data_IF_842052300143
#
_entry.id   IF_842052300143
#
_cell.length_a   1.000
_cell.length_b   1.000
_cell.length_c   1.000
_cell.angle_alpha   90.00
_cell.angle_beta   90.00
_cell.angle_gamma   90.00
#
_symmetry.space_group_name_H-M   'P 1'
#
loop_
_entity.id
_entity.type
_entity.pdbx_description
1 polymer ?
#
# COMPACT_ATOMS: atom_id res chain seq x y z
N UNK A 1 22.45 0.56 20.09
CA UNK A 1 22.39 0.28 19.38
C UNK A 1 22.74 -0.27 18.09
N UNK A 2 23.02 -1.60 17.22
CA UNK A 2 23.23 -1.82 16.16
C UNK A 2 22.62 -0.44 15.26
N UNK A 3 23.44 -0.22 14.04
CA UNK A 3 23.02 0.51 13.04
C UNK A 3 21.97 0.08 11.87
N UNK A 4 21.81 -1.13 12.50
CA UNK A 4 20.48 -1.48 11.38
C UNK A 4 18.86 -1.90 11.95
N UNK A 5 18.86 -1.28 13.44
CA UNK A 5 17.81 -1.26 13.78
C UNK A 5 16.91 -0.03 13.63
N UNK A 6 15.50 -0.49 13.55
CA UNK A 6 14.74 0.52 12.64
C UNK A 6 13.73 1.25 14.09
N UNK A 7 13.87 2.31 14.17
CA UNK A 7 12.57 2.62 14.96
C UNK A 7 11.03 2.64 14.51
N UNK A 8 9.74 2.84 15.38
CA UNK A 8 8.74 2.77 14.97
C UNK A 8 8.01 1.23 14.51
N UNK A 9 8.40 0.23 14.49
CA UNK A 9 8.25 -0.84 13.95
C UNK A 9 7.58 -1.72 15.39
N UNK A 10 6.41 -2.68 15.76
CA UNK A 10 5.95 -3.34 16.66
C UNK A 10 7.39 -4.31 17.15
N UNK A 11 7.98 -4.55 16.25
CA UNK A 11 8.95 -5.54 16.68
C UNK A 11 10.50 -5.06 16.08
N UNK A 12 11.54 -5.48 16.86
CA UNK A 12 13.05 -4.92 16.44
C UNK A 12 13.14 -5.98 15.14
N UNK A 13 13.91 -5.33 13.59
CA UNK A 13 14.02 -5.97 12.57
C UNK A 13 15.35 -5.42 12.31
N UNK A 14 16.17 -6.35 11.77
CA UNK A 14 17.56 -6.20 10.99
C UNK A 14 16.99 -5.85 9.20
N UNK A 15 17.29 -5.09 8.86
CA UNK A 15 17.12 -5.06 7.07
C UNK A 15 18.30 -5.27 6.81
N UNK A 16 18.45 -6.04 5.54
CA UNK A 16 20.22 -5.93 4.88
C UNK A 16 19.66 -4.75 3.85
N UNK A 17 19.20 -3.88 3.27
CA UNK A 17 18.94 -3.05 2.69
C UNK A 17 18.27 -2.36 2.33
N UNK A 18 18.18 -1.01 2.27
CA UNK A 18 16.88 -0.28 2.11
C UNK A 18 17.48 1.29 1.59
N UNK A 19 16.66 1.81 0.93
CA UNK A 19 16.55 3.68 0.77
C UNK A 19 15.89 3.85 1.27
N UNK A 20 16.52 5.29 1.67
CA UNK A 20 15.51 5.95 2.88
C UNK A 20 15.52 7.82 2.34
N UNK A 21 14.79 8.19 2.91
CA UNK A 21 14.73 9.82 2.37
C UNK A 21 15.59 10.48 2.99
N UNK A 22 16.10 11.61 2.27
CA UNK A 22 17.01 12.62 2.51
C UNK A 22 16.82 13.85 3.20
N UNK A 23 15.17 13.68 3.52
CA UNK A 23 15.13 14.79 4.16
C UNK A 23 15.64 15.06 5.32
N UNK A 24 16.13 14.15 6.28
CA UNK A 24 16.56 13.87 7.52
C UNK A 24 18.30 13.70 7.41
N UNK A 25 18.77 14.32 8.51
CA UNK A 25 20.30 14.40 8.69
C UNK A 25 20.36 12.64 8.77
N UNK A 26 21.85 12.52 8.23
CA UNK A 26 22.20 11.09 8.67
C UNK A 26 22.63 10.64 9.96
N UNK A 27 22.67 11.39 10.87
CA UNK A 27 22.78 11.00 12.34
C UNK A 27 21.52 10.76 13.09
N UNK A 28 20.23 11.00 12.40
CA UNK A 28 18.85 10.27 12.62
C UNK A 28 19.04 8.59 13.25
N UNK A 29 18.53 8.48 14.13
CA UNK A 29 18.47 6.60 13.68
C UNK A 29 17.30 6.26 12.63
N UNK A 30 17.37 5.25 12.10
CA UNK A 30 16.70 5.11 10.68
C UNK A 30 15.47 4.53 11.26
N UNK A 31 14.50 5.28 10.81
CA UNK A 31 12.94 4.89 11.30
C UNK A 31 11.71 4.07 10.11
N UNK A 32 11.13 3.63 10.31
CA UNK A 32 10.41 3.22 9.40
C UNK A 32 9.32 4.41 7.92
N UNK A 33 9.03 5.10 8.62
CA UNK A 33 8.56 6.32 8.16
C UNK A 33 9.35 6.63 7.03
N UNK A 34 10.79 6.54 6.94
CA UNK A 34 11.44 7.37 5.82
C UNK A 34 12.16 6.53 4.89
N UNK A 35 11.49 4.62 5.32
CA UNK A 35 12.26 4.04 3.73
C UNK A 35 11.46 3.76 2.92
N UNK A 36 12.06 3.73 1.61
CA UNK A 36 11.72 4.58 0.35
C UNK A 36 11.18 2.46 -0.59
N UNK A 37 12.30 1.86 -0.43
CA UNK A 37 12.92 0.69 -0.85
C UNK A 37 13.45 -0.35 -0.18
N UNK A 38 13.18 -1.64 -0.29
CA UNK A 38 13.80 -2.53 0.81
C UNK A 38 14.61 -3.39 -0.40
N UNK A 39 15.80 -3.93 0.03
CA UNK A 39 16.62 -5.21 0.20
C UNK A 39 16.87 -5.99 0.82
N UNK A 40 16.23 -7.82 0.39
CA UNK A 40 16.63 -8.84 0.92
C UNK A 40 17.95 -9.38 0.54
N UNK A 41 19.19 -9.33 1.22
CA UNK A 41 20.16 -10.39 0.21
C UNK A 41 20.80 -11.86 1.29
N UNK A 42 20.95 -12.45 0.47
CA UNK A 42 21.10 -13.36 0.86
C UNK A 42 22.35 -14.55 -0.16
N UNK A 43 23.44 -14.92 0.49
CA UNK A 43 24.58 -16.09 0.33
C UNK A 43 23.87 -17.24 -0.36
N UNK A 44 22.46 -17.82 0.08
CA UNK A 44 21.88 -18.68 -0.05
C UNK A 44 21.23 -18.69 -1.36
N UNK A 45 20.97 -20.28 -1.96
CA UNK A 45 20.67 -20.55 -3.16
C UNK A 45 18.84 -19.94 -3.38
N UNK A 46 18.57 -20.13 -4.36
CA UNK A 46 16.87 -20.00 -4.53
C UNK A 46 16.27 -20.91 -3.66
N UNK A 47 16.66 -22.03 -3.51
CA UNK A 47 15.59 -22.91 -2.31
C UNK A 47 15.07 -22.40 -1.05
N UNK A 48 15.54 -21.05 -1.09
CA UNK A 48 15.32 -20.63 0.73
C UNK A 48 14.01 -19.51 0.06
N UNK A 49 13.72 -19.20 -1.10
CA UNK A 49 12.59 -18.29 -1.47
C UNK A 49 11.63 -18.02 -0.65
N UNK A 50 10.87 -18.79 -0.33
CA UNK A 50 10.16 -18.75 0.07
C UNK A 50 9.85 -17.83 1.74
N UNK A 51 11.02 -18.28 2.59
CA UNK A 51 11.56 -17.63 3.58
C UNK A 51 11.87 -15.91 3.58
N UNK A 52 12.96 -16.09 2.41
CA UNK A 52 13.41 -14.61 1.89
C UNK A 52 11.81 -13.77 1.58
N UNK A 53 11.11 -14.23 0.78
CA UNK A 53 9.60 -13.51 0.42
C UNK A 53 8.98 -13.57 1.60
N UNK A 54 8.74 -14.11 2.31
CA UNK A 54 7.84 -13.91 3.53
C UNK A 54 8.95 -12.91 4.62
N UNK A 55 10.48 -12.94 4.76
CA UNK A 55 10.93 -12.02 5.08
C UNK A 55 11.09 -10.42 4.78
N UNK A 56 10.71 -10.45 3.37
CA UNK A 56 10.22 -8.89 2.90
C UNK A 56 9.00 -8.43 2.74
N UNK A 57 8.19 -9.55 2.78
CA UNK A 57 6.87 -9.28 2.63
C UNK A 57 6.66 -8.81 4.37
N UNK A 58 7.41 -9.18 5.36
CA UNK A 58 7.17 -8.48 6.81
C UNK A 58 7.52 -7.37 6.84
N UNK A 59 8.82 -6.50 5.89
CA UNK A 59 9.07 -5.64 5.83
C UNK A 59 8.26 -4.55 5.11
N UNK A 60 7.49 -4.95 3.63
CA UNK A 60 6.68 -4.35 3.00
C UNK A 60 5.52 -4.13 4.23
N UNK A 61 4.89 -4.48 4.88
CA UNK A 61 4.14 -4.52 5.80
C UNK A 61 4.22 -3.53 6.80
N UNK A 62 5.68 -3.63 7.12
CA UNK A 62 6.04 -2.61 8.42
C UNK A 62 5.94 -1.03 7.62
N UNK A 63 6.16 -0.93 6.24
CA UNK A 63 6.15 0.31 5.78
C UNK A 63 4.69 0.57 5.25
N UNK A 64 3.73 -0.28 4.78
CA UNK A 64 2.39 0.40 4.95
C UNK A 64 2.16 0.60 6.16
N UNK A 65 2.31 0.36 7.50
CA UNK A 65 1.82 0.29 8.76
C UNK A 65 2.20 2.09 9.18
N UNK A 66 3.35 2.04 8.82
CA UNK A 66 4.20 3.66 9.28
C UNK A 66 4.06 4.51 8.17
N UNK A 67 3.86 4.34 6.88
CA UNK A 67 3.27 5.04 6.00
C UNK A 67 1.72 4.52 5.24
N UNK A 68 0.90 4.88 6.22
CA UNK A 68 -0.49 4.49 5.86
C UNK A 68 -0.88 4.83 4.73
N UNK A 69 -0.51 6.19 4.25
CA UNK A 69 -0.38 6.52 2.73
C UNK A 69 -0.30 6.52 1.30
N UNK A 70 0.76 5.65 1.24
CA UNK A 70 2.01 4.93 0.59
C UNK A 70 0.92 4.01 0.00
N UNK A 71 0.85 3.92 -1.43
CA UNK A 71 0.12 3.54 -2.88
C UNK A 71 0.46 2.19 -2.61
N UNK A 72 2.13 2.26 -2.79
CA UNK A 72 2.70 0.75 -3.39
C UNK A 72 4.38 0.66 -2.89
N UNK A 73 4.70 -0.01 -2.68
CA UNK A 73 6.34 -0.25 -2.16
C UNK A 73 7.42 -0.90 -3.05
N UNK A 74 8.49 -0.87 -3.47
CA UNK A 74 9.39 -1.11 -4.03
C UNK A 74 10.37 -2.00 -3.17
N UNK A 75 10.84 -3.15 -3.93
CA UNK A 75 11.92 -3.83 -3.43
C UNK A 75 12.47 -5.21 -4.04
N UNK A 76 13.82 -5.75 -3.82
CA UNK A 76 14.31 -6.48 -3.98
C UNK A 76 15.01 -7.44 -3.44
N UNK A 77 15.01 -8.95 -3.91
CA UNK A 77 15.40 -10.01 -3.31
C UNK A 77 16.93 -10.27 -4.19
N UNK A 78 18.19 -10.15 -3.66
CA UNK A 78 18.95 -11.17 -4.41
C UNK A 78 19.76 -12.31 -3.28
N UNK A 79 19.75 -13.18 -4.63
CA UNK A 79 20.47 -14.86 -4.14
C UNK A 79 21.26 -15.05 -5.18
N UNK A 80 22.79 -14.67 -4.46
CA UNK A 80 23.72 -15.06 -4.94
C UNK A 80 23.99 -13.43 -5.95
N UNK A 81 23.53 -14.27 -7.55
CA UNK A 81 23.60 -13.40 -8.51
C UNK A 81 22.05 -13.62 -8.96
N UNK A 82 21.19 -14.43 -8.79
CA UNK A 82 19.80 -14.40 -8.89
C UNK A 82 19.12 -12.78 -8.50
N UNK A 83 18.60 -11.44 -9.09
CA UNK A 83 17.87 -10.61 -8.63
C UNK A 83 16.40 -10.96 -9.02
N UNK A 84 15.75 -10.43 -8.26
CA UNK A 84 14.64 -10.80 -8.32
C UNK A 84 13.89 -9.04 -7.85
N UNK A 85 13.09 -8.16 -8.60
CA UNK A 85 12.75 -7.01 -8.17
C UNK A 85 10.99 -7.32 -7.76
N UNK A 86 10.51 -6.74 -6.83
CA UNK A 86 9.13 -7.03 -6.53
C UNK A 86 8.70 -5.45 -6.20
N UNK A 87 7.15 -5.13 -6.71
CA UNK A 87 6.40 -3.96 -6.44
C UNK A 87 4.67 -4.78 -5.56
N UNK A 88 5.07 -4.22 -4.44
CA UNK A 88 4.00 -4.50 -3.25
C UNK A 88 2.81 -3.08 -3.46
N UNK A 89 1.92 -3.72 -4.05
CA UNK A 89 0.58 -2.79 -3.93
C UNK A 89 -0.24 -3.29 -2.20
N UNK A 90 -1.67 -2.81 -2.55
CA UNK A 90 -2.65 -3.24 -1.39
C UNK A 90 -3.80 -3.91 -2.32
N UNK A 91 -3.08 -4.08 -3.43
CA UNK A 91 -4.26 -5.95 -3.97
C UNK A 91 -2.72 -6.79 -4.47
N UNK A 92 -1.92 -6.74 -3.68
CA UNK A 92 -0.36 -7.84 -3.54
C UNK A 92 0.67 -7.39 -4.06
N UNK A 93 1.50 -8.66 -4.26
CA UNK A 93 3.13 -8.47 -4.38
C UNK A 93 2.78 -9.05 -5.97
N UNK A 94 3.71 -8.23 -6.47
CA UNK A 94 3.77 -8.17 -8.48
C UNK A 94 5.34 -8.39 -8.15
N UNK A 95 6.10 -9.59 -9.31
CA UNK A 95 7.68 -9.57 -9.58
C UNK A 95 8.39 -9.46 -10.52
N UNK A 96 9.04 -9.42 -11.14
CA UNK A 96 10.13 -10.01 -12.04
C UNK A 96 10.63 -11.17 -12.49
N UNK A 97 10.76 -11.76 -13.35
CA UNK A 97 11.45 -12.80 -13.44
C UNK A 97 12.88 -12.73 -12.78
N UNK A 98 13.60 -13.75 -12.63
CA UNK A 98 14.81 -13.33 -12.11
C UNK A 98 16.14 -13.09 -13.01
N UNK A 99 16.80 -12.42 -12.67
CA UNK A 99 17.62 -11.19 -13.10
C UNK A 99 19.32 -11.96 -12.90
N UNK A 100 19.90 -12.73 -13.80
CA UNK A 100 21.25 -13.39 -13.33
C UNK A 100 21.76 -12.16 -13.85
N UNK A 101 23.33 -11.71 -12.29
CA UNK A 101 24.00 -10.20 -12.60
C UNK A 101 24.98 -10.65 -12.35
N UNK A 102 25.58 -12.19 -12.35
CA UNK A 102 26.64 -13.02 -12.16
C UNK A 102 27.21 -12.29 -13.89
N UNK A 103 26.66 -13.01 -14.65
CA UNK A 103 26.64 -12.26 -16.16
C UNK A 103 26.92 -10.85 -16.58
N UNK A 104 26.06 -10.08 -16.22
CA UNK A 104 25.55 -8.73 -16.16
C UNK A 104 25.77 -8.29 -14.82
N UNK A 105 26.88 -7.15 -14.36
CA UNK A 105 26.49 -6.90 -13.09
C UNK A 105 26.10 -5.32 -13.05
N UNK A 106 26.67 -5.08 -14.32
CA UNK A 106 26.02 -3.69 -14.91
C UNK A 106 24.32 -3.39 -14.70
N UNK A 107 23.32 -5.04 -14.42
CA UNK A 107 22.09 -4.99 -14.19
C UNK A 107 21.91 -4.02 -12.57
N UNK A 108 22.70 -4.83 -11.84
CA UNK A 108 22.87 -4.18 -10.28
C UNK A 108 22.20 -2.73 -9.96
N UNK A 109 23.72 -1.77 -10.38
CA UNK A 109 23.91 -0.83 -11.14
C UNK A 109 22.99 0.40 -11.38
N UNK A 110 22.37 -0.36 -12.62
CA UNK A 110 21.00 0.21 -12.86
C UNK A 110 19.81 0.26 -11.80
N UNK A 111 19.23 -0.75 -11.46
CA UNK A 111 18.51 -0.85 -10.85
C UNK A 111 18.67 -0.09 -9.33
N UNK A 112 20.09 -0.04 -9.02
CA UNK A 112 20.29 0.67 -7.60
C UNK A 112 20.13 2.51 -8.45
N UNK A 113 20.81 2.69 -8.99
CA UNK A 113 20.83 3.72 -9.73
C UNK A 113 19.19 4.64 -10.14
N UNK A 114 18.48 3.35 -10.79
CA UNK A 114 16.77 3.84 -10.91
C UNK A 114 16.23 4.42 -9.69
N UNK A 115 16.19 3.55 -8.48
CA UNK A 115 15.58 3.53 -7.13
C UNK A 115 16.30 4.95 -6.51
N UNK A 116 17.74 5.30 -7.00
CA UNK A 116 18.02 6.68 -6.31
C UNK A 116 17.20 8.34 -7.25
N UNK A 117 16.98 7.93 -7.98
CA UNK A 117 16.36 8.78 -9.09
C UNK A 117 15.29 8.83 -9.90
N UNK A 118 14.30 7.70 -8.98
CA UNK A 118 12.43 8.04 -9.14
C UNK A 118 12.22 8.88 -7.88
N UNK A 119 11.26 9.46 -8.55
CA UNK A 119 10.73 10.76 -7.86
C UNK A 119 9.77 10.05 -6.85
N UNK A 120 9.21 10.84 -5.68
CA UNK A 120 8.60 10.32 -4.75
C UNK A 120 6.81 9.58 -5.41
N UNK A 121 6.79 10.17 -6.22
CA UNK A 121 5.42 9.71 -6.63
C UNK A 121 5.88 8.41 -7.50
N UNK A 122 7.12 7.80 -8.50
CA UNK A 122 7.80 6.64 -8.62
C UNK A 122 7.77 5.89 -7.50
N UNK A 123 8.21 6.21 -6.43
CA UNK A 123 8.20 5.54 -5.54
C UNK A 123 7.02 5.07 -4.74
N UNK A 124 5.79 6.04 -5.01
CA UNK A 124 4.72 5.81 -4.58
C UNK A 124 3.93 6.69 -3.32
N UNK A 125 4.80 7.58 -3.40
CA UNK A 125 4.46 8.36 -2.03
C UNK A 125 2.99 9.43 -2.61
N UNK A 126 2.33 9.84 -2.03
CA UNK A 126 1.31 10.36 -2.26
C UNK A 126 1.25 12.25 -1.94
N UNK A 127 1.38 13.26 -2.93
CA UNK A 127 1.29 14.32 -2.92
C UNK A 127 0.16 15.29 -2.17
N UNK A 128 -1.31 14.42 -2.30
CA UNK A 128 -2.63 15.65 -1.68
C UNK A 128 -2.57 15.45 -0.36
N UNK A 129 -1.41 14.81 0.27
CA UNK A 129 -1.35 15.16 1.81
C UNK A 129 -0.07 15.58 2.31
N UNK A 130 -0.11 16.73 2.81
CA UNK A 130 1.09 17.46 3.45
C UNK A 130 1.10 17.16 4.90
N UNK A 131 2.23 16.49 5.15
CA UNK A 131 2.96 16.35 6.74
C UNK A 131 3.31 17.60 6.93
N UNK A 132 2.54 17.89 7.93
CA UNK A 132 3.74 19.03 8.64
C UNK A 132 3.36 18.81 9.87
N UNK A 133 4.88 19.53 10.49
CA UNK A 133 5.30 18.29 12.01
C UNK A 133 4.12 18.59 12.85
N UNK A 134 3.15 18.92 13.25
CA UNK A 134 2.21 18.98 14.13
C UNK A 134 0.68 18.52 13.67
N UNK A 135 0.45 18.65 11.82
CA UNK A 135 -0.56 18.04 11.44
C UNK A 135 -0.36 17.53 10.15
N UNK A 136 -1.63 16.89 9.90
CA UNK A 136 -1.51 16.24 8.25
C UNK A 136 -3.00 17.36 7.79
N UNK A 137 -2.10 17.74 6.54
CA UNK A 137 -3.23 18.91 5.69
C UNK A 137 -3.99 17.69 3.90
N UNK A 138 -5.33 17.89 4.09
CA UNK A 138 -5.66 17.41 2.78
C UNK A 138 -6.70 18.23 2.18
N UNK A 139 -6.76 18.05 0.91
CA UNK A 139 -7.85 18.80 -0.02
C UNK A 139 -8.74 17.28 -0.59
N UNK A 140 -10.34 18.36 0.07
CA UNK A 140 -11.35 17.10 -0.90
C UNK A 140 -12.24 18.02 -0.92
N UNK A 141 -13.43 17.45 -2.62
CA UNK A 141 -14.47 17.78 -2.91
C UNK A 141 -15.76 17.94 -1.90
N UNK A 142 -16.11 19.42 -2.16
CA UNK A 142 -17.56 19.16 -1.22
C UNK A 142 -18.52 18.45 -2.14
N UNK A 143 -19.45 17.72 -1.41
CA UNK A 143 -20.56 16.86 -2.11
C UNK A 143 -21.37 17.92 -3.66
N UNK A 144 -21.45 18.84 -3.46
CA UNK A 144 -22.63 19.67 -3.72
C UNK A 144 -21.95 20.64 -4.85
N UNK A 145 -20.80 21.52 -4.25
CA UNK A 145 -20.31 22.50 -5.16
C UNK A 145 -19.27 22.03 -5.32
N UNK A 146 -18.98 21.69 -6.57
CA UNK A 146 -17.06 21.49 -7.00
C UNK A 146 -16.11 22.36 -6.52
N UNK A 147 -16.59 23.09 -5.50
CA UNK A 147 -15.46 23.48 -4.21
C UNK A 147 -14.57 22.36 -3.89
N UNK A 148 -13.09 23.20 -3.22
CA UNK A 148 -12.29 22.28 -2.46
C UNK A 148 -12.21 23.01 -1.15
N UNK A 149 -12.50 22.03 -0.23
CA UNK A 149 -12.47 22.35 1.34
C UNK A 149 -11.01 21.69 1.74
N UNK A 150 -9.96 22.76 2.53
CA UNK A 150 -9.50 22.13 3.29
C UNK A 150 -9.15 21.54 4.19
N UNK A 151 -8.85 20.35 4.89
CA UNK A 151 -9.26 19.82 6.05
C UNK A 151 -7.76 19.20 7.15
N UNK A 152 -7.88 20.01 8.36
CA UNK A 152 -6.52 19.66 9.51
C UNK A 152 -6.87 18.55 10.13
N UNK A 153 -5.86 17.97 10.01
CA UNK A 153 -5.76 16.64 10.82
C UNK A 153 -4.68 16.38 11.91
N UNK A 154 -4.81 15.47 12.78
CA UNK A 154 -3.75 14.93 13.68
C UNK A 154 -3.30 14.66 12.74
N UNK A 155 -1.79 14.73 13.59
CA UNK A 155 -0.89 14.32 12.50
C UNK A 155 -0.56 13.14 12.75
N UNK A 156 -1.40 11.90 13.08
CA UNK A 156 -1.06 10.68 13.08
C UNK A 156 -2.60 9.59 12.68
N UNK A 157 -2.42 9.02 12.02
CA UNK A 157 -3.93 8.63 12.06
C UNK A 157 -4.08 7.78 13.23
N UNK A 158 -5.50 8.14 13.77
CA UNK A 158 -6.67 7.23 14.73
C UNK A 158 -6.70 5.73 14.06
N UNK A 159 -6.61 5.32 13.17
CA UNK A 159 -6.55 3.70 12.64
C UNK A 159 -5.95 3.23 11.31
N UNK A 160 -5.08 2.33 11.50
CA UNK A 160 -4.36 2.00 10.11
C UNK A 160 -4.37 0.67 10.22
N UNK A 161 -4.92 -0.07 8.80
CA UNK A 161 -5.25 -1.47 8.86
C UNK A 161 -3.63 -1.80 8.02
N UNK A 162 -3.13 -2.56 8.91
CA UNK A 162 -2.05 -3.25 9.12
C UNK A 162 -1.49 -4.36 8.11
N UNK A 163 -2.87 -5.03 7.36
CA UNK A 163 -2.32 -6.56 6.54
C UNK A 163 -1.92 -5.51 5.20
N UNK A 164 -1.30 -5.86 4.57
CA UNK A 164 -0.51 -5.93 3.11
C UNK A 164 -1.72 -5.51 2.09
N UNK A 165 -2.63 -6.94 1.99
CA UNK A 165 -3.52 -7.14 0.72
C UNK A 165 -5.06 -6.65 1.58
N UNK A 166 -5.96 -6.01 1.31
CA UNK A 166 -7.14 -5.81 1.94
C UNK A 166 -7.30 -4.07 1.28
N UNK A 167 -8.21 -3.64 2.31
CA UNK A 167 -8.80 -2.04 2.06
C UNK A 167 -7.81 -0.99 1.90
N UNK A 168 -7.01 -1.63 3.17
CA UNK A 168 -5.63 -0.69 3.54
C UNK A 168 -6.65 0.21 4.48
N UNK A 169 -7.63 0.09 5.10
CA UNK A 169 -8.28 1.89 5.83
C UNK A 169 -7.09 2.09 6.94
N UNK A 170 -7.54 3.57 6.66
CA UNK A 170 -6.29 4.41 7.26
C UNK A 170 -7.50 5.61 7.58
N UNK A 171 -7.66 5.85 8.94
CA UNK A 171 -8.62 6.50 9.66
C UNK A 171 -8.13 7.80 10.58
N UNK A 172 -8.56 9.14 9.93
CA UNK A 172 -7.12 10.06 10.82
C UNK A 172 -8.59 11.06 11.11
N UNK A 173 -8.66 11.81 12.25
CA UNK A 173 -9.60 12.81 13.14
C UNK A 173 -9.21 13.94 12.76
N UNK A 174 -10.48 14.96 12.26
CA UNK A 174 -9.84 16.44 12.45
C UNK A 174 -9.41 16.83 13.33
N UNK A 175 -8.57 17.60 13.53
CA UNK A 175 -7.42 18.53 14.97
C UNK A 175 -8.47 19.50 15.68
N UNK A 176 -9.02 20.20 15.14
CA UNK A 176 -9.91 21.38 15.79
C UNK A 176 -11.51 20.98 15.22
N UNK A 177 -12.31 19.94 14.75
CA UNK A 177 -13.50 20.10 14.51
C UNK A 177 -13.73 18.33 14.30
N UNK A 178 -14.63 18.46 15.25
CA UNK A 178 -15.29 16.41 15.45
C UNK A 178 -15.99 16.15 13.83
N UNK A 179 -14.84 15.41 13.35
CA UNK A 179 -15.04 14.85 12.21
C UNK A 179 -13.99 14.06 11.77
N UNK A 180 -13.70 12.86 10.79
CA UNK A 180 -12.97 11.55 10.23
C UNK A 180 -12.97 11.52 9.05
N UNK A 181 -11.51 11.33 8.54
CA UNK A 181 -11.21 11.67 7.14
C UNK A 181 -10.90 10.04 7.04
N UNK A 182 -11.96 9.21 6.35
CA UNK A 182 -11.17 7.70 5.94
C UNK A 182 -10.65 7.62 4.61
N UNK A 183 -9.94 7.37 4.55
CA UNK A 183 -9.05 6.71 3.17
C UNK A 183 -8.81 5.37 3.23
N UNK A 184 -9.43 4.43 1.63
CA UNK A 184 -9.41 3.36 1.89
C UNK A 184 -9.47 2.84 0.32
N UNK A 185 -8.69 1.74 -0.21
CA UNK A 185 -9.18 0.73 -1.00
C UNK A 185 -10.56 0.66 -1.32
N UNK A 186 -11.05 0.70 -2.55
CA UNK A 186 -12.82 0.02 -2.55
C UNK A 186 -12.37 -0.36 -4.02
N UNK A 187 -13.56 -2.07 -3.84
CA UNK A 187 -13.96 -2.53 -5.08
C UNK A 187 -14.69 -1.81 -5.57
N UNK A 188 -14.62 -1.62 -6.86
CA UNK A 188 -15.55 -1.12 -7.70
C UNK A 188 -16.49 -1.67 -8.42
N UNK A 189 -18.00 -1.47 -8.77
CA UNK A 189 -18.99 -2.07 -9.56
C UNK A 189 -20.28 -2.34 -8.70
N UNK A 190 -20.02 -1.63 -6.91
CA UNK A 190 -21.10 -1.39 -6.19
C UNK A 190 -21.41 -0.12 -5.85
N UNK A 191 -22.52 0.27 -5.53
CA UNK A 191 -22.76 2.00 -5.06
C UNK A 191 -21.73 2.38 -3.72
N UNK A 192 -21.19 3.50 -4.26
CA UNK A 192 -20.03 3.52 -3.14
C UNK A 192 -20.60 4.17 -1.75
N UNK A 193 -19.96 3.83 -0.89
CA UNK A 193 -20.14 4.46 0.60
C UNK A 193 -20.74 6.12 0.83
N UNK A 194 -19.55 6.76 -0.62
CA UNK A 194 -20.06 8.40 -0.81
C UNK A 194 -21.86 8.86 -1.01
N UNK A 195 -22.01 7.51 -2.21
CA UNK A 195 -23.27 8.17 -2.26
C UNK A 195 -24.46 7.21 -1.58
N UNK A 196 -24.27 6.24 -0.49
CA UNK A 196 -24.76 6.11 -0.19
C UNK A 196 -25.20 7.10 1.59
N UNK A 197 -24.11 8.01 1.55
CA UNK A 197 -24.17 9.14 2.73
C UNK A 197 -24.66 10.04 2.14
N UNK A 198 -24.82 10.06 0.56
CA UNK A 198 -25.40 11.29 0.31
C UNK A 198 -26.68 11.35 -0.28
N UNK A 199 -27.27 10.16 -0.08
CA UNK A 199 -28.76 9.85 0.36
C UNK A 199 -29.12 9.42 1.67
N UNK A 200 -28.10 9.21 2.54
CA UNK A 200 -29.23 9.13 3.98
C UNK A 200 -28.57 10.46 4.74
N UNK A 201 -28.23 11.92 4.08
CA UNK A 201 -27.93 13.28 4.78
C UNK A 201 -28.88 13.77 5.53
N UNK A 202 -29.20 14.04 6.79
CA UNK A 202 -30.39 14.61 7.88
C UNK A 202 -30.64 13.37 8.83
N UNK A 203 -30.02 11.96 8.45
CA UNK A 203 -30.69 11.13 9.28
C UNK A 203 -30.01 11.90 10.76
N UNK A 204 -30.77 11.45 11.79
CA UNK A 204 -30.46 11.26 12.86
C UNK A 204 -29.30 10.15 13.13
N UNK A 205 -28.57 10.52 13.74
CA UNK A 205 -27.28 8.81 14.22
C UNK A 205 -26.84 8.70 12.96
N UNK A 206 -26.77 9.29 11.88
CA UNK A 206 -26.36 8.61 10.57
C UNK A 206 -25.02 9.52 10.54
N UNK A 207 -23.88 9.16 10.17
CA UNK A 207 -22.65 10.42 9.70
C UNK A 207 -22.97 11.19 7.84
N UNK A 208 -22.79 12.32 8.15
CA UNK A 208 -22.87 13.27 6.47
C UNK A 208 -21.73 13.36 6.19
N UNK A 209 -21.50 13.17 4.65
CA UNK A 209 -20.25 13.24 4.31
C UNK A 209 -20.03 14.88 4.32
N UNK A 210 -18.79 15.24 4.62
CA UNK A 210 -18.60 16.41 4.15
C UNK A 210 -17.68 16.65 3.09
N UNK A 211 -17.18 15.55 2.71
CA UNK A 211 -16.36 16.02 1.19
C UNK A 211 -15.75 14.68 0.98
N UNK A 212 -15.19 14.56 -0.45
CA UNK A 212 -14.57 13.45 -0.47
C UNK A 212 -13.66 13.52 -2.40
N UNK A 213 -12.80 12.80 -1.80
CA UNK A 213 -11.80 12.68 -3.38
C UNK A 213 -11.85 11.29 -3.73
N UNK A 214 -11.59 10.67 -4.73
CA UNK A 214 -10.99 9.72 -5.72
C UNK A 214 -9.87 10.12 -6.32
N UNK A 215 -9.26 9.41 -5.99
CA UNK A 215 -7.91 9.35 -6.57
C UNK A 215 -7.54 8.57 -7.73
N UNK A 216 -6.64 7.43 -7.41
CA UNK A 216 -5.80 6.74 -8.36
C UNK A 216 -6.39 5.02 -8.15
N UNK A 217 -6.71 4.38 -9.43
CA UNK A 217 -7.11 2.87 -9.43
C UNK A 217 -5.89 1.93 -9.57
N UNK A 218 -6.00 0.92 -9.09
CA UNK A 218 -4.88 0.03 -9.35
C UNK A 218 -4.52 -0.75 -10.81
N UNK A 219 -5.26 -0.26 -11.35
CA UNK A 219 -5.43 -0.64 -13.03
C UNK A 219 -4.43 0.59 -13.53
N UNK A 220 -4.38 2.02 -13.43
CA UNK A 220 -4.23 2.88 -12.94
C UNK A 220 -2.44 2.94 -12.84
N UNK A 221 -2.40 2.47 -11.94
CA UNK A 221 -0.86 1.74 -10.74
C UNK A 221 0.24 0.92 -12.05
N UNK A 222 -0.50 -0.15 -12.13
CA UNK A 222 0.07 -0.85 -12.96
C UNK A 222 -0.41 -1.14 -14.30
N UNK A 223 -0.70 0.19 -15.24
CA UNK A 223 -0.69 0.21 -16.43
C UNK A 223 0.57 -0.47 -16.97
N UNK A 224 0.77 -0.10 -18.25
CA UNK A 224 2.44 -0.99 -19.08
C UNK A 224 2.90 -2.07 -18.80
N UNK A 225 2.63 -2.67 -16.96
CA UNK A 225 2.99 -3.92 -17.02
C UNK A 225 2.51 -5.31 -17.59
N UNK A 226 3.51 -5.84 -18.36
CA UNK A 226 3.15 -6.81 -18.89
C UNK A 226 3.21 -7.79 -17.91
N UNK A 227 1.96 -8.51 -17.63
CA UNK A 227 2.14 -10.39 -17.18
C UNK A 227 2.08 -11.26 -17.66
N UNK A 228 3.15 -11.78 -18.00
CA UNK A 228 3.27 -13.04 -18.71
C UNK A 228 2.71 -14.20 -17.78
N UNK A 229 2.02 -15.31 -18.42
CA UNK A 229 1.81 -16.55 -17.60
C UNK A 229 2.58 -17.25 -17.11
N UNK A 230 4.02 -16.76 -17.05
CA UNK A 230 5.33 -17.39 -16.38
C UNK A 230 5.44 -16.65 -14.81
N UNK A 231 4.72 -15.25 -14.86
CA UNK A 231 5.22 -13.80 -14.01
C UNK A 231 4.18 -14.66 -12.87
N UNK A 232 2.43 -15.20 -13.39
CA UNK A 232 1.76 -15.77 -12.31
C UNK A 232 2.48 -16.99 -11.76
N UNK A 233 3.41 -16.64 -10.78
CA UNK A 233 3.51 -17.80 -9.66
C UNK A 233 1.94 -17.79 -9.21
N UNK A 234 1.69 -18.76 -9.13
CA UNK A 234 0.76 -19.08 -8.19
C UNK A 234 1.75 -19.25 -6.63
N UNK A 235 1.10 -18.55 -5.76
CA UNK A 235 1.39 -18.27 -4.36
C UNK A 235 0.36 -19.50 -3.75
N UNK A 236 0.39 -20.84 -4.39
CA UNK A 236 -0.09 -21.92 -3.47
C UNK A 236 1.24 -22.75 -3.65
N UNK A 237 1.27 -23.14 -2.18
CA UNK A 237 1.77 -24.65 -1.76
C UNK A 237 1.18 -25.38 -2.25
N UNK A 238 2.18 -26.29 -2.44
CA UNK A 238 1.44 -27.87 -3.45
C UNK A 238 0.64 -28.44 -2.21
N UNK A 239 -0.35 -27.61 -1.89
CA UNK A 239 -1.79 -28.72 -1.44
C UNK A 239 -1.97 -29.59 -2.02
N UNK A 240 -2.24 -31.06 -1.81
CA UNK A 240 -2.74 -31.65 -1.73
C UNK A 240 -4.46 -31.66 -1.87
N UNK A 241 -4.94 -31.98 -2.81
CA UNK A 241 -6.18 -31.53 -2.49
C UNK A 241 -7.66 -32.11 -1.63
N UNK A 242 -7.77 -31.68 -0.30
CA UNK A 242 -8.70 -31.94 0.37
C UNK A 242 -10.05 -31.61 -0.19
N UNK A 243 -10.68 -32.91 -0.52
CA UNK A 243 -11.94 -32.89 -0.69
C UNK A 243 -12.79 -32.32 0.29
N UNK A 244 -13.26 -31.84 0.12
CA UNK A 244 -14.72 -31.35 1.05
C UNK A 244 -16.38 -31.59 0.34
N UNK A 245 -16.98 -31.83 0.67
CA UNK A 245 -18.32 -32.36 0.23
C UNK A 245 -19.45 -31.15 -0.50
N UNK A 246 -19.05 -30.39 -0.95
CA UNK A 246 -20.17 -29.06 -1.42
C UNK A 246 -19.85 -28.88 -2.63
N UNK A 247 -19.03 -29.52 -3.33
CA UNK A 247 -19.32 -29.44 -5.15
C UNK A 247 -19.89 -29.90 -5.35
N UNK A 248 -21.66 -30.23 -5.31
CA UNK A 248 -22.30 -31.49 -6.47
C UNK A 248 -23.40 -30.22 -6.44
N UNK A 249 -23.26 -28.94 -6.30
CA UNK A 249 -24.86 -27.89 -6.91
C UNK A 249 -24.62 -27.36 -7.11
N UNK A 250 -24.11 -26.30 -8.04
CA UNK A 250 -24.27 -25.08 -9.25
C UNK A 250 -23.96 -25.82 -10.39
N UNK A 251 -24.77 -25.54 -11.35
CA UNK A 251 -24.24 -25.40 -12.77
C UNK A 251 -23.35 -24.62 -13.09
N UNK A 252 -21.84 -25.27 -14.45
CA UNK A 252 -21.34 -24.51 -14.88
C UNK A 252 -21.65 -23.24 -15.62
N UNK A 253 -20.97 -22.17 -15.37
CA UNK A 253 -20.82 -20.98 -16.60
C UNK A 253 -19.99 -19.73 -15.81
N UNK A 254 -18.72 -20.84 -16.26
CA UNK A 254 -17.21 -19.89 -15.55
C UNK A 254 -17.09 -18.84 -16.46
N UNK A 255 -17.89 -17.49 -16.59
CA UNK A 255 -16.99 -16.63 -16.90
C UNK A 255 -16.03 -16.46 -15.92
N UNK A 256 -14.68 -16.24 -16.84
CA UNK A 256 -13.29 -16.08 -16.11
C UNK A 256 -13.00 -14.48 -16.54
N UNK A 257 -12.63 -14.08 -15.36
CA UNK A 257 -12.32 -12.52 -15.39
C UNK A 257 -13.48 -11.75 -15.00
N UNK A 258 -14.31 -11.49 -14.10
CA UNK A 258 -14.57 -10.55 -13.28
C UNK A 258 -13.21 -9.20 -12.79
N UNK A 259 -13.33 -8.55 -13.80
CA UNK A 259 -12.44 -6.96 -13.81
C UNK A 259 -12.74 -6.80 -13.08
N UNK A 260 -12.41 -7.15 -11.77
CA UNK A 260 -12.84 -5.55 -10.58
C UNK A 260 -12.02 -4.75 -10.21
N UNK A 261 -11.81 -3.29 -10.82
CA UNK A 261 -11.23 -2.04 -10.53
C UNK A 261 -10.97 -1.84 -9.40
N UNK A 262 -9.92 -1.23 -8.76
CA UNK A 262 -10.06 -1.30 -7.74
C UNK A 262 -9.36 0.25 -7.86
N UNK A 263 -10.09 1.02 -6.76
CA UNK A 263 -10.15 2.64 -7.15
C UNK A 263 -9.79 3.12 -4.89
N UNK A 264 -8.18 3.71 -5.35
CA UNK A 264 -8.02 4.19 -3.95
C UNK A 264 -9.08 5.53 -3.52
N UNK A 265 -9.37 5.80 -2.49
CA UNK A 265 -10.24 7.05 -2.25
C UNK A 265 -10.04 7.41 -0.82
N UNK A 266 -10.53 8.98 -0.53
CA UNK A 266 -10.73 9.44 0.79
C UNK A 266 -12.10 9.99 0.96
N UNK A 267 -12.61 10.06 2.11
CA UNK A 267 -13.68 10.48 2.43
C UNK A 267 -14.04 11.08 3.72
N UNK A 268 -14.55 12.40 3.69
CA UNK A 268 -14.65 13.22 5.21
C UNK A 268 -16.24 13.34 5.48
N UNK A 269 -16.25 12.59 6.70
CA UNK A 269 -17.25 12.79 7.69
C UNK A 269 -18.26 13.01 8.99
N UNK A 270 -18.70 13.76 9.13
CA UNK A 270 -18.96 14.40 10.69
C UNK A 270 -20.36 13.23 11.29
N UNK A 271 -20.74 13.08 12.38
CA UNK A 271 -21.96 13.15 13.30
C UNK A 271 -23.29 13.69 13.06
N UNK A 272 -23.84 13.51 12.60
CA UNK A 272 -25.31 14.35 12.58
C UNK A 272 -25.68 13.67 14.48
N UNK A 273 -25.94 14.85 14.94
CA UNK A 273 -26.01 14.58 16.81
C UNK A 273 -27.64 14.65 16.86
N UNK A 274 -28.22 13.93 17.81
CA UNK A 274 -29.57 13.94 17.93
C UNK A 274 -29.51 14.73 19.08
N UNK A 275 -30.91 15.71 18.90
CA UNK A 275 -31.23 16.35 19.73
C UNK A 275 -31.99 15.52 21.11
#
# INVERSE_FOLDING_TARGET
MSAWQFEGSESTRQVDFFFKSRKYAASTPHDWRDVLVLGELTSSSVRVWNSKFLQLSVYMREVFVTQPLRRFVHGFILFETKLQLWVFDRSGPMSTGFIDIGENPEKLIYVITAYMLMSDDELGLVSNFVQEHDRTLIKVKEPETDNWLMLTLETFPFIVQQSIVSRGTTVYRGLYESFVVKISWRAMGRMSEVELLGKSRSICGVVTLIGSLDMEKISELRDGLMFTKAMQREIQPDEEPMTTPHDLLQPENSKSGRDYSVEWRCQAQKCVECG
#
